data_IF_524061921395
#
_entry.id   IF_524061921395
#
_cell.length_a   1.000
_cell.length_b   1.000
_cell.length_c   1.000
_cell.angle_alpha   90.00
_cell.angle_beta   90.00
_cell.angle_gamma   90.00
#
_symmetry.space_group_name_H-M   'P 1'
#
loop_
_entity.id
_entity.type
_entity.pdbx_description
1 polymer ?
#
# COMPACT_ATOMS: atom_id res chain seq x y z
N UNK A 1 11.72 -8.37 -4.38
CA UNK A 1 11.08 -9.81 -4.06
C UNK A 1 11.93 -10.71 -2.92
N UNK A 2 13.24 -10.68 -3.07
CA UNK A 2 14.16 -12.13 -2.53
C UNK A 2 14.09 -11.67 -1.24
N UNK A 3 13.94 -10.25 -0.69
CA UNK A 3 14.25 -9.29 0.21
C UNK A 3 13.49 -9.67 1.67
N UNK A 4 11.96 -9.83 0.86
CA UNK A 4 10.84 -9.83 1.47
C UNK A 4 10.63 -10.82 1.65
N UNK A 5 10.68 -12.51 0.86
CA UNK A 5 10.82 -13.75 1.22
C UNK A 5 12.17 -14.02 2.11
N UNK A 6 12.75 -13.36 2.16
CA UNK A 6 13.76 -13.93 3.33
C UNK A 6 13.24 -13.24 4.66
N UNK A 7 13.39 -11.96 5.15
CA UNK A 7 12.47 -11.75 6.20
C UNK A 7 11.65 -12.37 6.72
N UNK A 8 10.59 -12.70 5.81
CA UNK A 8 9.28 -13.17 6.06
C UNK A 8 9.45 -14.53 6.62
N UNK A 9 10.43 -15.60 5.84
CA UNK A 9 10.56 -16.63 6.34
C UNK A 9 11.56 -16.80 7.33
N UNK A 10 12.52 -15.96 8.00
CA UNK A 10 12.90 -15.58 9.19
C UNK A 10 14.37 -16.92 9.50
N UNK A 11 14.79 -17.27 8.63
CA UNK A 11 15.51 -18.53 8.63
C UNK A 11 15.08 -19.63 8.27
N UNK A 12 13.57 -19.77 8.34
CA UNK A 12 12.32 -21.42 7.95
C UNK A 12 12.80 -21.77 6.12
N UNK A 13 12.81 -22.89 6.40
CA UNK A 13 12.91 -23.74 4.80
C UNK A 13 11.57 -22.93 4.36
N UNK A 14 10.62 -22.75 4.71
CA UNK A 14 9.62 -22.02 3.48
C UNK A 14 8.91 -20.72 4.81
N UNK A 15 7.94 -19.64 3.79
CA UNK A 15 7.04 -18.75 4.38
C UNK A 15 6.17 -19.87 5.65
N UNK A 16 5.91 -18.98 7.14
CA UNK A 16 5.03 -19.86 7.18
C UNK A 16 3.47 -19.76 7.14
N UNK A 17 2.51 -20.66 7.13
CA UNK A 17 1.32 -20.49 6.86
C UNK A 17 0.72 -20.00 7.65
N UNK A 18 -0.49 -18.49 6.92
CA UNK A 18 -1.07 -18.24 7.83
C UNK A 18 -2.53 -18.01 7.56
N UNK A 19 -3.77 -17.71 8.36
CA UNK A 19 -5.01 -17.29 8.22
C UNK A 19 -4.99 -15.69 7.94
N UNK A 20 -5.83 -15.27 7.21
CA UNK A 20 -6.39 -13.95 6.64
C UNK A 20 -8.24 -13.67 6.73
N UNK A 21 -8.54 -12.92 7.45
CA UNK A 21 -9.72 -12.55 7.68
C UNK A 21 -9.67 -11.44 6.44
N UNK A 22 -10.72 -11.89 5.66
CA UNK A 22 -11.73 -10.50 4.71
C UNK A 22 -12.39 -9.99 5.46
N UNK A 23 -11.65 -8.78 5.43
CA UNK A 23 -12.72 -7.86 6.38
C UNK A 23 -14.31 -7.62 5.86
N UNK A 24 -14.41 -7.73 4.55
CA UNK A 24 -15.87 -7.08 3.42
C UNK A 24 -16.71 -8.72 3.61
N UNK A 25 -16.29 -9.99 4.04
CA UNK A 25 -16.62 -11.13 3.77
C UNK A 25 -17.19 -11.48 4.80
N UNK A 26 -15.89 -11.18 6.16
CA UNK A 26 -15.81 -11.43 7.74
C UNK A 26 -15.42 -12.88 7.66
N UNK A 27 -15.02 -13.79 6.82
CA UNK A 27 -14.31 -15.00 6.59
C UNK A 27 -13.18 -15.02 6.60
N UNK A 28 -12.40 -16.44 7.07
CA UNK A 28 -11.00 -16.94 7.47
C UNK A 28 -10.88 -17.32 6.29
N UNK A 29 -9.50 -16.92 5.22
CA UNK A 29 -8.98 -18.36 4.04
C UNK A 29 -7.99 -19.20 5.27
N UNK A 30 -7.95 -20.02 4.19
CA UNK A 30 -7.15 -21.91 5.08
C UNK A 30 -5.63 -20.69 4.91
N UNK A 31 -5.04 -21.80 5.86
CA UNK A 31 -3.52 -20.94 5.73
C UNK A 31 -3.18 -21.08 4.60
N UNK A 32 -2.22 -19.83 4.15
CA UNK A 32 -1.36 -19.85 2.99
C UNK A 32 -0.16 -19.20 3.38
N UNK A 33 1.00 -19.13 2.42
CA UNK A 33 2.23 -18.28 2.64
C UNK A 33 2.38 -17.33 2.18
N UNK A 34 0.96 -15.97 2.44
CA UNK A 34 1.15 -14.60 2.39
C UNK A 34 2.66 -14.23 2.11
N UNK A 35 2.61 -13.25 1.08
CA UNK A 35 4.23 -12.24 0.96
C UNK A 35 4.34 -11.78 2.07
N UNK A 36 3.77 -10.39 2.78
CA UNK A 36 3.51 -9.49 3.37
C UNK A 36 3.46 -10.26 5.18
N UNK A 37 3.96 -10.87 6.24
CA UNK A 37 3.56 -11.11 7.00
C UNK A 37 4.55 -9.78 8.32
N UNK A 38 4.07 -10.53 9.24
CA UNK A 38 5.03 -9.84 9.98
C UNK A 38 4.36 -10.51 11.69
N UNK A 39 5.41 -10.39 12.08
CA UNK A 39 5.70 -11.19 13.96
C UNK A 39 5.25 -10.69 14.85
N UNK A 40 3.96 -10.52 15.82
CA UNK A 40 3.05 -9.87 16.52
C UNK A 40 3.60 -11.05 17.74
N UNK A 41 4.07 -10.34 18.26
CA UNK A 41 4.41 -11.41 19.90
C UNK A 41 4.92 -12.15 19.32
N UNK A 42 4.92 -13.51 19.44
CA UNK A 42 4.86 -15.45 19.56
C UNK A 42 4.35 -15.74 17.90
N UNK A 43 3.08 -15.02 17.35
CA UNK A 43 2.77 -15.23 16.29
C UNK A 43 3.10 -15.07 15.00
N UNK A 44 3.26 -15.44 13.82
CA UNK A 44 3.29 -14.69 12.74
C UNK A 44 1.45 -14.50 11.60
N UNK A 45 1.76 -13.48 11.23
CA UNK A 45 0.38 -13.04 11.00
C UNK A 45 0.71 -12.17 9.62
N UNK A 46 -0.94 -12.24 8.74
CA UNK A 46 -0.78 -11.32 7.86
C UNK A 46 -0.90 -9.91 7.93
N UNK A 47 0.06 -8.86 7.34
CA UNK A 47 0.19 -7.70 7.54
C UNK A 47 -1.11 -7.04 7.29
N UNK A 48 -1.60 -6.46 8.09
CA UNK A 48 -3.01 -5.72 8.40
C UNK A 48 -2.93 -4.23 7.14
N UNK A 49 -3.94 -3.82 7.06
CA UNK A 49 -4.17 -2.44 6.44
C UNK A 49 -3.95 -1.48 7.58
N UNK A 50 -4.23 -2.00 8.73
CA UNK A 50 -4.25 -0.61 9.75
C UNK A 50 -2.87 -0.81 10.31
N UNK A 51 -2.12 -1.88 10.49
CA UNK A 51 -0.77 -1.77 10.24
C UNK A 51 0.08 -1.51 9.64
N UNK A 52 -0.14 -1.20 8.33
CA UNK A 52 0.39 -1.01 7.39
C UNK A 52 0.34 0.77 7.39
N UNK A 53 -0.63 1.28 7.93
CA UNK A 53 -1.16 2.98 8.55
C UNK A 53 -0.25 2.84 9.46
N UNK A 54 -0.29 2.32 10.10
CA UNK A 54 0.53 2.82 11.49
C UNK A 54 2.41 2.68 11.06
N UNK A 55 2.90 2.15 10.16
CA UNK A 55 4.04 2.02 9.87
C UNK A 55 4.49 3.36 8.85
N UNK A 56 3.55 3.34 7.82
CA UNK A 56 3.84 5.09 6.79
C UNK A 56 3.79 6.07 8.29
N UNK A 57 3.09 5.92 8.40
CA UNK A 57 2.83 7.54 9.59
C UNK A 57 4.07 7.34 10.76
N UNK A 58 4.60 6.45 11.44
CA UNK A 58 5.51 6.57 12.05
C UNK A 58 6.87 6.60 11.29
N UNK A 59 7.06 6.05 9.94
CA UNK A 59 8.50 6.41 9.10
C UNK A 59 8.34 7.71 8.72
N UNK A 60 6.80 8.35 8.34
CA UNK A 60 7.24 9.59 7.91
C UNK A 60 7.15 10.43 8.92
N UNK A 61 7.00 10.28 10.42
CA UNK A 61 7.62 11.22 11.31
C UNK A 61 8.95 11.22 11.69
N UNK A 62 9.52 9.57 11.14
CA UNK A 62 10.53 9.99 11.60
C UNK A 62 11.77 9.96 10.36
N UNK A 63 11.50 10.29 9.62
CA UNK A 63 11.70 10.89 7.92
C UNK A 63 11.57 12.87 8.53
N UNK A 64 10.54 13.13 9.43
CA UNK A 64 10.61 14.50 9.24
C UNK A 64 9.85 15.15 8.11
N UNK A 65 9.03 14.45 7.40
CA UNK A 65 7.93 14.69 6.62
C UNK A 65 6.81 15.62 6.87
N UNK A 66 6.88 16.73 6.61
CA UNK A 66 5.37 17.48 7.11
C UNK A 66 5.17 18.40 5.80
N UNK A 67 3.67 18.30 6.31
CA UNK A 67 3.35 19.43 5.05
C UNK A 67 2.48 20.77 5.66
N UNK A 68 2.61 21.93 5.22
CA UNK A 68 2.10 23.26 5.76
C UNK A 68 2.75 23.10 7.15
N UNK A 69 4.16 22.87 7.70
CA UNK A 69 4.33 22.92 9.16
C UNK A 69 3.70 21.75 10.25
N UNK A 70 3.01 20.52 9.13
CA UNK A 70 2.64 19.83 9.96
C UNK A 70 2.69 18.31 9.40
N UNK A 71 2.52 17.44 10.53
CA UNK A 71 2.82 15.52 10.49
C UNK A 71 2.14 15.54 9.17
N UNK A 72 1.79 14.64 8.92
CA UNK A 72 0.70 13.92 7.51
C UNK A 72 0.43 12.77 8.13
N UNK A 73 -0.63 13.06 7.97
CA UNK A 73 -1.97 12.14 7.96
C UNK A 73 -1.84 10.55 7.18
N UNK A 74 -1.43 10.10 6.44
CA UNK A 74 -0.88 9.00 5.58
C UNK A 74 -1.98 8.17 5.43
N UNK A 75 -2.58 7.77 3.85
CA UNK A 75 -3.01 6.42 3.74
C UNK A 75 -2.81 6.08 2.92
N UNK A 76 -2.91 4.78 3.22
CA UNK A 76 -2.17 3.55 1.63
C UNK A 76 -2.91 3.94 0.50
N UNK A 77 -3.88 4.42 0.36
CA UNK A 77 -4.45 4.88 -0.57
C UNK A 77 -3.70 6.43 -1.32
N UNK A 78 -3.61 7.16 -0.42
CA UNK A 78 -2.44 8.61 -0.89
C UNK A 78 -1.52 8.09 -1.61
N UNK A 79 -0.50 7.08 -1.84
CA UNK A 79 0.58 6.44 -2.14
C UNK A 79 -0.17 6.33 -3.48
N UNK A 80 -1.17 5.64 -3.90
CA UNK A 80 -1.98 5.37 -5.13
C UNK A 80 -2.14 6.52 -5.89
N UNK A 81 -2.46 7.80 -5.26
CA UNK A 81 -2.87 9.14 -5.50
C UNK A 81 -1.49 9.55 -6.16
N UNK A 82 -0.62 9.60 -5.52
CA UNK A 82 0.79 10.22 -5.40
C UNK A 82 1.32 9.71 -6.95
N UNK A 83 1.68 8.00 -6.77
CA UNK A 83 1.89 7.66 -8.13
C UNK A 83 1.28 7.81 -9.45
N UNK A 84 -0.08 8.09 -9.13
CA UNK A 84 -0.98 7.80 -10.62
C UNK A 84 -1.04 9.63 -11.49
N UNK A 85 -0.51 10.81 -10.24
CA UNK A 85 -0.31 11.80 -10.15
C UNK A 85 0.48 11.80 -11.54
N UNK A 86 1.67 11.53 -10.67
CA UNK A 86 3.45 11.45 -11.05
C UNK A 86 3.46 11.01 -12.06
N UNK A 87 2.73 9.87 -12.48
CA UNK A 87 3.02 8.89 -14.31
C UNK A 87 2.32 9.17 -14.98
N UNK A 88 0.84 10.55 -14.86
CA UNK A 88 0.62 11.01 -15.57
C UNK A 88 0.91 12.29 -15.89
N UNK A 89 1.89 13.32 -15.59
CA UNK A 89 2.36 14.59 -15.41
C UNK A 89 4.10 13.76 -16.17
N UNK A 90 4.33 12.91 -15.74
CA UNK A 90 5.48 12.07 -16.84
C UNK A 90 5.13 11.53 -17.75
N UNK A 91 3.86 12.10 -18.04
CA UNK A 91 3.67 11.77 -20.14
C UNK A 91 2.81 10.10 -19.93
N UNK A 92 2.20 9.66 -18.91
CA UNK A 92 1.27 7.88 -19.16
C UNK A 92 -0.11 8.51 -19.59
N UNK A 93 -0.30 7.83 -20.57
CA UNK A 93 -1.65 8.65 -21.37
C UNK A 93 -2.79 7.75 -20.15
N UNK A 94 -3.62 8.82 -19.72
CA UNK A 94 -4.53 8.47 -18.75
C UNK A 94 -5.61 6.89 -18.80
N UNK A 95 -5.80 6.52 -20.26
CA UNK A 95 -6.15 4.93 -19.80
C UNK A 95 -5.46 3.83 -19.41
N UNK A 96 -3.70 4.42 -19.98
CA UNK A 96 -2.81 3.39 -19.26
C UNK A 96 -2.79 3.13 -17.97
N UNK A 97 -2.32 4.50 -17.57
CA UNK A 97 -2.95 4.63 -15.68
C UNK A 97 -3.85 4.02 -15.15
N UNK A 98 -5.23 4.25 -15.81
CA UNK A 98 -6.20 3.35 -15.03
C UNK A 98 -6.05 1.71 -15.18
N UNK A 99 -5.47 1.06 -16.40
CA UNK A 99 -5.74 -0.43 -15.96
C UNK A 99 -4.27 -0.42 -15.47
N UNK A 100 -3.00 0.07 -14.94
CA UNK A 100 -2.19 -0.11 -14.44
C UNK A 100 -2.77 -0.08 -12.81
N UNK A 101 -4.10 0.90 -12.28
CA UNK A 101 -4.64 0.84 -11.20
C UNK A 101 -5.76 0.24 -10.98
N UNK A 102 -6.17 -0.82 -11.95
CA UNK A 102 -7.55 -1.40 -12.68
C UNK A 102 -8.65 -0.53 -12.05
N UNK A 103 -8.71 0.70 -12.64
CA UNK A 103 -10.16 1.18 -12.97
C UNK A 103 -11.19 0.89 -13.11
N UNK A 104 -12.08 0.77 -13.45
CA UNK A 104 -13.38 0.35 -14.55
C UNK A 104 -13.11 1.59 -14.96
N UNK A 105 -13.31 2.60 -14.95
CA UNK A 105 -13.48 3.88 -16.22
C UNK A 105 -12.38 4.58 -15.67
N UNK A 106 -11.86 5.48 -17.06
CA UNK A 106 -11.17 6.35 -16.95
C UNK A 106 -11.28 7.35 -16.32
N UNK A 107 -12.74 7.75 -16.02
CA UNK A 107 -12.86 9.45 -15.28
C UNK A 107 -12.25 9.17 -13.84
N UNK A 108 -11.79 8.24 -13.17
CA UNK A 108 -11.44 7.74 -11.85
C UNK A 108 -9.96 8.42 -11.90
N UNK A 109 -9.56 8.26 -12.70
CA UNK A 109 -7.86 8.33 -12.92
C UNK A 109 -8.04 10.03 -13.62
N UNK A 110 -9.09 10.56 -13.97
CA UNK A 110 -9.17 11.44 -14.77
C UNK A 110 -8.94 12.89 -13.58
N UNK A 111 -9.18 12.35 -12.09
CA UNK A 111 -9.51 13.46 -11.05
C UNK A 111 -7.90 13.77 -10.64
N UNK A 112 -6.44 12.80 -11.35
CA UNK A 112 -5.05 12.20 -11.03
C UNK A 112 -4.98 13.90 -12.29
N UNK A 113 -5.20 14.34 -13.13
CA UNK A 113 -4.90 15.11 -14.15
C UNK A 113 -5.31 16.51 -14.03
N UNK A 114 -5.90 16.29 -13.12
CA UNK A 114 -6.64 17.87 -12.92
C UNK A 114 -5.27 18.90 -12.71
N UNK A 115 -5.33 19.92 -13.88
CA UNK A 115 -4.09 20.78 -13.74
C UNK A 115 -4.89 22.30 -13.35
N UNK A 116 -4.81 22.21 -12.30
CA UNK A 116 -5.37 23.81 -11.26
C UNK A 116 -4.57 25.18 -12.34
N UNK A 117 -5.14 25.97 -12.93
CA UNK A 117 -3.95 27.57 -12.73
C UNK A 117 -3.46 27.62 -11.58
N UNK A 118 -2.17 28.25 -12.01
CA UNK A 118 -1.53 28.70 -10.87
C UNK A 118 -2.08 29.90 -10.74
N UNK A 119 -2.95 30.62 -9.66
CA UNK A 119 -2.97 31.69 -9.07
C UNK A 119 -1.85 32.67 -9.47
#
# INVERSE_FOLDING_TARGET
>A
MTAIIFRGRAGKAALPLVSACDVFEQTWSPPMPFLFQWRFGTEDRPLTRSYLRECLVATSQAAQITGADRPLEWRPHDFRRIFVTDAIRSGLPPHIAAKVCGHSTVDTTMGYAAIYPRT
#
